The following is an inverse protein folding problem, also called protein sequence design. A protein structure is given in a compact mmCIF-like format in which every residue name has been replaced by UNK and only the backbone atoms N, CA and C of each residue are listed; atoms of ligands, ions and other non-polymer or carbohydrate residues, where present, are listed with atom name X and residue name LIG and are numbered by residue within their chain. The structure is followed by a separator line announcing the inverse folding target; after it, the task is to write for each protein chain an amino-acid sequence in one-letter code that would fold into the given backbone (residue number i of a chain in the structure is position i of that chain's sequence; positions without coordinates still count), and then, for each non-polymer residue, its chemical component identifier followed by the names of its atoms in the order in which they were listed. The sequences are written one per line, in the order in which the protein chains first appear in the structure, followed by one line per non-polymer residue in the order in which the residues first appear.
data_IF_329410155567
#
_entry.id   IF_329410155567
#
_cell.length_a   1.000
_cell.length_b   1.000
_cell.length_c   1.000
_cell.angle_alpha   90.00
_cell.angle_beta   90.00
_cell.angle_gamma   90.00
#
_symmetry.space_group_name_H-M   'P 1'
#
loop_
_entity.id
_entity.type
_entity.pdbx_description
1 polymer ?
#
# COMPACT_ATOMS: atom_id res chain seq x y z
N UNK A 1 5.31 4.64 13.94
CA UNK A 1 6.35 3.97 13.40
C UNK A 1 6.62 4.89 11.65
N UNK A 2 7.01 6.41 11.39
CA UNK A 2 7.10 7.04 10.55
C UNK A 2 8.30 7.38 10.36
N UNK A 3 9.15 7.58 11.64
CA UNK A 3 10.26 8.58 12.11
C UNK A 3 11.48 7.88 12.00
N UNK A 4 11.85 6.48 11.42
CA UNK A 4 12.95 5.90 10.95
C UNK A 4 13.14 6.08 9.39
N UNK A 5 12.22 6.08 8.39
CA UNK A 5 12.42 6.07 7.10
C UNK A 5 12.96 7.15 6.53
N UNK A 6 12.24 8.32 7.34
CA UNK A 6 12.09 9.75 7.30
C UNK A 6 13.43 10.35 7.45
N UNK A 7 14.31 9.32 8.68
CA UNK A 7 15.35 10.05 8.92
C UNK A 7 16.77 9.33 8.10
N UNK A 8 16.30 8.09 7.54
CA UNK A 8 17.20 7.71 6.69
C UNK A 8 17.26 8.89 4.87
N UNK A 9 16.34 8.89 4.80
CA UNK A 9 16.29 9.89 3.13
C UNK A 9 16.71 11.04 3.58
N UNK A 10 16.59 11.95 4.71
CA UNK A 10 17.34 12.98 5.24
C UNK A 10 18.97 12.97 5.11
N UNK A 11 19.71 11.66 4.96
CA UNK A 11 21.39 12.12 4.77
C UNK A 11 21.44 10.95 3.26
N UNK A 12 20.53 11.11 2.30
CA UNK A 12 20.43 9.95 1.23
C UNK A 12 20.93 10.67 -0.13
N UNK A 13 21.31 10.11 -0.96
CA UNK A 13 21.74 10.88 -2.06
C UNK A 13 20.34 11.24 -3.08
N UNK A 14 20.60 12.41 -3.96
CA UNK A 14 19.27 12.59 -4.62
C UNK A 14 18.33 11.29 -5.07
N UNK A 15 19.91 10.05 -5.63
CA UNK A 15 19.30 8.88 -6.56
C UNK A 15 18.66 8.00 -5.47
N UNK A 16 19.37 7.70 -4.54
CA UNK A 16 18.55 6.79 -3.74
C UNK A 16 17.52 7.07 -2.82
N UNK A 17 17.12 8.45 -3.14
CA UNK A 17 15.94 8.85 -2.73
C UNK A 17 14.65 8.44 -4.04
N UNK A 18 15.16 8.75 -5.08
CA UNK A 18 14.44 8.35 -6.17
C UNK A 18 14.11 6.45 -6.85
N UNK A 19 15.86 6.63 -6.02
CA UNK A 19 15.08 4.51 -6.05
C UNK A 19 14.11 4.09 -4.92
N UNK A 20 14.56 4.79 -3.88
CA UNK A 20 13.59 4.31 -2.66
C UNK A 20 11.79 4.42 -3.38
N UNK A 21 11.94 5.48 -3.78
CA UNK A 21 10.01 5.77 -4.37
C UNK A 21 9.61 4.58 -5.17
N UNK A 22 10.32 4.55 -6.28
CA UNK A 22 10.35 3.67 -7.38
C UNK A 22 10.16 2.60 -6.63
N UNK A 23 10.94 2.26 -5.70
CA UNK A 23 10.94 0.50 -5.19
C UNK A 23 9.53 0.50 -4.40
N UNK A 24 9.38 1.69 -3.46
CA UNK A 24 7.95 1.70 -2.39
C UNK A 24 6.80 1.95 -3.73
N UNK A 25 6.92 2.03 -4.87
CA UNK A 25 5.49 1.96 -5.85
C UNK A 25 5.53 0.96 -6.41
N UNK A 26 6.50 -0.09 -7.06
CA UNK A 26 6.62 -1.38 -6.91
C UNK A 26 5.93 -1.98 -5.99
N UNK A 27 6.49 -2.05 -4.95
CA UNK A 27 5.90 -3.18 -3.53
C UNK A 27 4.80 -2.87 -3.47
N UNK A 28 4.11 -1.39 -3.29
CA UNK A 28 2.73 -1.23 -2.87
C UNK A 28 2.01 -1.76 -4.19
N UNK A 29 2.17 -1.37 -5.56
CA UNK A 29 1.42 -2.12 -6.57
C UNK A 29 1.26 -3.59 -6.50
N UNK A 30 2.81 -4.25 -6.35
CA UNK A 30 2.47 -5.54 -6.25
C UNK A 30 1.55 -6.30 -4.80
N UNK A 31 1.52 -5.56 -3.95
CA UNK A 31 0.02 -5.92 -2.63
C UNK A 31 -1.31 -5.95 -3.34
N UNK A 32 -1.67 -4.61 -3.68
CA UNK A 32 -2.98 -4.35 -4.61
C UNK A 32 -3.03 -5.13 -5.59
N UNK A 33 -2.09 -5.56 -6.35
CA UNK A 33 -2.74 -6.52 -7.60
C UNK A 33 -2.81 -8.24 -6.89
N UNK A 34 -2.39 -8.28 -5.43
CA UNK A 34 -2.74 -9.72 -4.98
C UNK A 34 -3.76 -9.49 -4.04
N UNK A 35 -4.56 -8.46 -3.74
CA UNK A 35 -5.59 -8.09 -3.13
C UNK A 35 -7.00 -8.39 -4.61
N UNK A 36 -6.37 -8.11 -5.85
CA UNK A 36 -7.23 -8.49 -6.86
C UNK A 36 -7.61 -10.09 -6.71
N UNK A 37 -6.94 -10.85 -6.41
CA UNK A 37 -6.93 -12.22 -6.88
C UNK A 37 -8.43 -13.01 -6.77
N UNK A 38 -8.88 -13.82 -7.36
CA UNK A 38 -10.18 -14.18 -7.29
C UNK A 38 -10.58 -14.66 -5.95
N UNK A 39 -10.14 -15.31 -5.19
CA UNK A 39 -9.97 -15.68 -4.06
C UNK A 39 -9.99 -15.08 -2.87
N UNK A 40 -9.18 -13.90 -3.04
CA UNK A 40 -9.40 -12.82 -2.50
C UNK A 40 -11.18 -12.15 -2.57
N UNK A 41 -11.37 -12.01 -3.77
CA UNK A 41 -12.38 -11.19 -4.24
C UNK A 41 -14.14 -12.34 -3.89
N UNK A 42 -13.78 -13.75 -3.55
CA UNK A 42 -14.73 -14.56 -2.92
C UNK A 42 -15.38 -14.70 -1.55
N UNK A 43 -14.00 -14.44 -1.03
CA UNK A 43 -13.78 -14.11 0.44
C UNK A 43 -14.29 -12.72 0.72
N UNK A 44 -14.03 -11.66 0.01
CA UNK A 44 -14.36 -10.40 0.26
C UNK A 44 -16.33 -10.53 0.00
N UNK A 45 -16.20 -11.26 -0.74
CA UNK A 45 -18.12 -11.47 -0.82
C UNK A 45 -18.79 -12.26 0.07
N UNK A 46 -18.08 -13.28 0.57
CA UNK A 46 -18.45 -13.82 1.86
C UNK A 46 -18.71 -13.09 2.84
N UNK A 47 -18.05 -12.19 3.12
CA UNK A 47 -17.65 -11.28 4.44
C UNK A 47 -18.64 -10.12 3.95
N UNK A 48 -19.28 -9.82 3.28
CA UNK A 48 -20.10 -8.67 2.83
C UNK A 48 -21.34 -9.55 3.06
N UNK A 49 -21.65 -10.94 2.68
CA UNK A 49 -23.25 -11.00 2.57
C UNK A 49 -23.33 -11.32 4.59
N UNK A 50 -22.46 -11.40 5.74
CA UNK A 50 -22.72 -11.65 6.57
C UNK A 50 -22.66 -10.10 7.32
N UNK A 51 -22.07 -8.86 7.05
CA UNK A 51 -21.66 -7.70 7.17
C UNK A 51 -21.10 -7.82 8.33
N UNK A 52 -19.79 -8.49 7.72
CA UNK A 52 -18.69 -9.04 8.92
C UNK A 52 -18.01 -7.63 9.25
N UNK A 53 -17.31 -7.23 10.64
CA UNK A 53 -16.51 -5.72 11.07
C UNK A 53 -15.51 -6.32 10.33
N UNK A 54 -15.07 -7.11 10.17
CA UNK A 54 -14.04 -7.30 9.41
C UNK A 54 -13.14 -6.45 8.14
N UNK A 55 -14.34 -6.39 7.38
CA UNK A 55 -14.71 -5.53 5.77
C UNK A 55 -14.16 -4.30 5.89
N UNK A 56 -14.81 -3.73 6.98
CA UNK A 56 -14.21 -2.01 7.22
C UNK A 56 -12.60 -1.98 7.51
N UNK A 57 -12.48 -2.83 8.55
CA UNK A 57 -10.83 -3.04 8.73
C UNK A 57 -9.92 -2.79 7.00
N UNK A 58 -10.26 -4.10 6.16
CA UNK A 58 -9.95 -4.29 4.98
C UNK A 58 -10.04 -2.77 3.94
N UNK A 59 -11.19 -3.07 4.04
CA UNK A 59 -11.21 -1.37 3.18
C UNK A 59 -10.54 -0.41 3.39
N UNK A 60 -10.66 -0.55 4.79
CA UNK A 60 -9.57 1.14 5.08
C UNK A 60 -8.09 0.80 4.81
N UNK A 61 -7.51 -0.37 5.30
CA UNK A 61 -6.13 -0.68 4.36
C UNK A 61 -5.83 -0.73 3.46
N UNK A 62 -6.64 -0.75 1.99
CA UNK A 62 -6.62 -1.11 1.20
C UNK A 62 -6.54 0.35 0.47
N UNK A 63 -7.38 1.49 1.30
CA UNK A 63 -7.39 3.21 1.04
C UNK A 63 -6.25 3.12 1.38
N UNK A 64 -5.81 2.96 2.30
CA UNK A 64 -4.42 3.26 2.55
C UNK A 64 -2.96 2.96 1.75
N UNK A 65 -3.35 2.28 1.49
CA UNK A 65 -2.29 1.58 0.90
C UNK A 65 -2.16 2.09 -0.77
N UNK A 66 -3.44 2.93 -1.55
CA UNK A 66 -3.76 3.30 -2.40
C UNK A 66 -3.23 5.04 -2.52
N UNK A 67 -3.02 5.59 -0.83
CA UNK A 67 -2.76 6.95 -0.61
C UNK A 67 -1.34 6.86 -0.40
N UNK A 68 -0.72 5.84 -0.05
CA UNK A 68 0.54 4.96 -0.31
C UNK A 68 1.56 5.37 -1.81
N UNK A 69 0.30 4.54 -2.47
CA UNK A 69 1.20 4.19 -3.73
C UNK A 69 1.08 5.85 -4.41
N UNK A 70 0.11 6.68 -4.46
CA UNK A 70 0.20 8.28 -4.94
C UNK A 70 1.19 9.14 -4.22
N UNK A 71 1.32 8.99 -3.35
CA UNK A 71 2.61 9.44 -2.75
C UNK A 71 3.83 9.02 -2.97
N UNK A 72 3.86 7.49 -3.45
CA UNK A 72 5.29 7.07 -3.78
C UNK A 72 5.31 7.75 -5.50
N UNK A 73 4.04 7.07 -5.89
CA UNK A 73 4.19 8.14 -7.51
C UNK A 73 4.62 9.73 -7.85
N UNK A 74 3.62 10.07 -6.60
CA UNK A 74 4.25 11.86 -6.86
C UNK A 74 5.58 12.09 -6.28
N UNK A 75 6.46 11.16 -5.77
CA UNK A 75 7.90 11.86 -4.87
C UNK A 75 8.84 10.92 -6.30
N UNK A 76 8.78 9.72 -6.90
CA UNK A 76 8.99 9.44 -8.25
C UNK A 76 9.30 10.29 -9.57
#
# INVERSE_FOLDING_TARGET
MNNELNKRLLNSSPLAELEFWHERSIRITLILEQMKKDDVIKIIHVLKGIDSPSLSGFNNIKLQLQNYLLEATDNY
#
